data_IF_239416649680
#
_entry.id   IF_239416649680
#
_cell.length_a   1.000
_cell.length_b   1.000
_cell.length_c   1.000
_cell.angle_alpha   90.00
_cell.angle_beta   90.00
_cell.angle_gamma   90.00
#
_symmetry.space_group_name_H-M   'P 1'
#
loop_
_entity.id
_entity.type
_entity.pdbx_description
1 polymer ?
#
# COMPACT_ATOMS: atom_id res chain seq x y z
N UNK A 1 36.44 22.06 11.48
CA UNK A 1 37.82 21.39 11.69
C UNK A 1 36.46 20.32 12.96
N UNK A 2 36.48 19.39 12.06
CA UNK A 2 35.76 18.36 13.52
C UNK A 2 34.39 18.27 12.81
N UNK A 3 33.55 16.59 11.73
CA UNK A 3 34.73 15.60 11.98
C UNK A 3 33.34 14.62 11.44
N UNK A 4 33.26 14.82 10.24
CA UNK A 4 32.23 13.93 9.84
C UNK A 4 32.45 12.27 9.62
N UNK A 5 31.77 11.54 10.77
CA UNK A 5 32.03 10.28 10.76
C UNK A 5 31.39 9.45 9.83
N UNK A 6 32.56 9.32 8.79
CA UNK A 6 32.11 8.25 7.82
C UNK A 6 31.40 7.01 8.39
N UNK A 7 30.46 6.58 8.33
CA UNK A 7 29.70 4.91 8.27
C UNK A 7 30.07 4.56 7.16
N UNK A 8 31.17 3.58 6.85
CA UNK A 8 31.63 2.73 6.07
C UNK A 8 30.06 1.47 5.27
N UNK A 9 29.26 1.69 6.38
CA UNK A 9 28.03 1.26 6.15
C UNK A 9 26.98 1.90 5.61
N UNK A 10 26.66 1.88 4.30
CA UNK A 10 25.27 2.15 3.79
C UNK A 10 25.65 3.04 2.20
N UNK A 11 24.46 2.54 1.57
CA UNK A 11 24.61 3.31 0.45
C UNK A 11 24.04 4.81 0.54
N UNK A 12 24.42 5.57 0.13
CA UNK A 12 23.68 6.55 0.13
C UNK A 12 22.40 6.75 0.01
N UNK A 13 21.27 6.74 0.25
CA UNK A 13 19.77 7.10 0.30
C UNK A 13 19.19 7.61 -0.80
N UNK A 14 19.23 6.93 -1.80
CA UNK A 14 18.82 7.71 -3.09
C UNK A 14 19.74 7.33 -4.49
N UNK A 15 21.05 6.54 -3.90
CA UNK A 15 21.51 6.08 -5.42
C UNK A 15 21.08 5.37 -5.63
N UNK A 16 21.54 5.39 -7.41
CA UNK A 16 20.79 4.27 -8.54
C UNK A 16 21.35 3.26 -8.09
N UNK A 17 22.21 2.42 -7.48
CA UNK A 17 22.87 1.48 -6.96
C UNK A 17 22.52 0.31 -6.21
N UNK A 18 21.36 1.50 -4.74
CA UNK A 18 20.73 0.95 -3.56
C UNK A 18 19.82 -0.33 -3.82
N UNK A 19 18.94 -0.24 -4.99
CA UNK A 19 18.09 -1.01 -5.55
C UNK A 19 18.73 -2.57 -5.83
N UNK A 20 20.12 -2.22 -6.77
CA UNK A 20 20.74 -3.50 -7.38
C UNK A 20 20.97 -4.22 -6.34
N UNK A 21 21.78 -3.35 -5.14
CA UNK A 21 22.57 -4.30 -4.08
C UNK A 21 21.76 -5.02 -3.00
N UNK A 22 20.48 -4.31 -2.61
CA UNK A 22 19.42 -4.72 -1.99
C UNK A 22 18.50 -6.19 -2.94
N UNK A 23 18.77 -5.93 -4.15
CA UNK A 23 18.42 -7.42 -4.57
C UNK A 23 19.41 -8.29 -4.65
N UNK A 24 20.98 -8.22 -4.84
CA UNK A 24 21.75 -9.24 -4.85
C UNK A 24 22.35 -9.46 -2.87
N UNK A 25 22.04 -8.93 -1.62
CA UNK A 25 21.83 -9.44 -1.04
C UNK A 25 20.42 -10.21 -0.52
N UNK A 26 18.98 -10.13 -1.10
CA UNK A 26 18.21 -10.97 -0.95
C UNK A 26 18.33 -12.10 -1.80
N UNK A 27 19.38 -11.67 -2.60
CA UNK A 27 19.12 -13.11 -3.82
C UNK A 27 20.27 -14.17 -3.31
N UNK A 28 20.83 -13.94 -2.68
CA UNK A 28 21.96 -14.56 -1.61
C UNK A 28 21.63 -15.23 -0.59
N UNK A 29 20.70 -14.76 0.47
CA UNK A 29 19.61 -14.83 1.52
C UNK A 29 18.49 -16.03 0.73
N UNK A 30 18.20 -15.74 -0.36
CA UNK A 30 17.15 -16.77 -1.02
C UNK A 30 17.87 -18.06 -1.26
N UNK A 31 18.76 -17.93 -1.87
CA UNK A 31 19.68 -19.15 -2.06
C UNK A 31 19.96 -20.03 -1.59
N UNK A 32 20.33 -19.21 0.05
CA UNK A 32 20.82 -20.06 1.05
C UNK A 32 19.51 -20.90 1.77
N UNK A 33 18.41 -20.14 1.82
CA UNK A 33 17.00 -20.77 2.07
C UNK A 33 16.98 -21.98 1.54
N UNK A 34 17.33 -22.05 -0.18
CA UNK A 34 16.60 -23.39 -0.68
C UNK A 34 18.07 -24.58 -0.66
N UNK A 35 18.69 -24.06 -0.51
CA UNK A 35 19.80 -24.72 -0.64
C UNK A 35 20.02 -25.55 0.85
N UNK A 36 19.78 -24.86 1.96
CA UNK A 36 19.41 -25.84 3.07
C UNK A 36 18.33 -26.40 3.29
N UNK A 37 17.27 -26.01 2.45
CA UNK A 37 16.11 -26.77 2.77
C UNK A 37 15.51 -26.43 3.71
N UNK A 38 15.09 -24.94 3.51
CA UNK A 38 14.22 -24.36 4.89
C UNK A 38 12.62 -24.30 4.85
N UNK A 39 12.30 -24.67 2.91
CA UNK A 39 11.14 -24.24 2.99
C UNK A 39 10.43 -25.84 3.28
N UNK A 40 11.02 -27.16 3.85
CA UNK A 40 10.56 -28.14 4.18
C UNK A 40 10.92 -28.21 5.92
N UNK A 41 12.06 -27.82 6.47
CA UNK A 41 12.12 -27.96 7.69
C UNK A 41 11.44 -26.58 8.47
N UNK A 42 11.08 -25.93 8.13
CA UNK A 42 10.07 -24.92 8.20
C UNK A 42 8.49 -24.73 8.50
N UNK A 43 8.39 -25.87 6.95
CA UNK A 43 7.19 -25.71 6.13
C UNK A 43 6.84 -24.38 5.61
N UNK A 44 7.46 -23.32 5.26
CA UNK A 44 7.52 -22.35 4.95
C UNK A 44 7.85 -21.91 3.37
N UNK A 45 7.39 -20.62 3.16
CA UNK A 45 7.44 -19.83 1.89
C UNK A 45 7.89 -18.71 2.08
N UNK A 46 9.02 -18.53 1.51
CA UNK A 46 9.56 -16.98 1.65
C UNK A 46 8.78 -15.83 0.11
N UNK A 47 8.21 -15.00 0.57
CA UNK A 47 7.51 -14.13 -0.41
C UNK A 47 8.68 -12.56 -0.04
N UNK A 48 9.37 -12.48 -1.40
CA UNK A 48 10.55 -11.08 -1.08
C UNK A 48 10.01 -9.97 -2.32
N UNK A 49 10.18 -9.14 -1.96
CA UNK A 49 9.95 -7.57 -2.87
C UNK A 49 10.75 -6.42 -2.48
N UNK A 50 12.08 -6.57 -3.43
CA UNK A 50 12.91 -5.57 -3.31
C UNK A 50 13.79 -5.90 -1.91
N UNK A 51 13.85 -4.89 -0.93
CA UNK A 51 14.14 -5.52 0.52
C UNK A 51 13.34 -6.09 1.72
N UNK A 52 12.12 -5.72 1.55
CA UNK A 52 11.02 -6.47 2.30
C UNK A 52 10.59 -7.91 1.62
N UNK A 53 10.29 -8.76 2.72
CA UNK A 53 9.89 -10.16 2.74
C UNK A 53 9.41 -10.25 3.77
N UNK A 54 8.11 -11.41 3.65
CA UNK A 54 7.37 -11.97 4.74
C UNK A 54 7.92 -13.80 4.28
N UNK A 55 7.56 -14.32 5.68
CA UNK A 55 8.01 -15.78 5.25
C UNK A 55 6.84 -16.36 6.15
N UNK A 56 5.76 -16.90 4.85
CA UNK A 56 4.48 -17.65 4.99
C UNK A 56 4.93 -19.08 5.75
N UNK A 57 4.54 -19.50 6.83
CA UNK A 57 4.82 -20.91 7.45
C UNK A 57 3.68 -21.35 8.41
N UNK A 58 3.72 -22.99 8.47
CA UNK A 58 3.03 -23.58 9.32
C UNK A 58 3.51 -23.88 10.93
N UNK A 59 3.52 -23.14 12.08
CA UNK A 59 4.09 -23.63 13.35
C UNK A 59 5.17 -23.43 13.76
N UNK A 60 6.36 -23.16 12.58
CA UNK A 60 7.63 -22.92 13.00
C UNK A 60 8.44 -21.37 12.66
N UNK A 61 7.74 -20.64 13.26
CA UNK A 61 7.89 -19.23 12.62
C UNK A 61 8.77 -18.41 13.66
N UNK A 62 8.97 -18.99 15.29
CA UNK A 62 9.93 -18.11 15.64
C UNK A 62 11.43 -18.95 14.98
N UNK A 63 11.40 -19.99 14.86
CA UNK A 63 12.79 -20.54 14.20
C UNK A 63 12.95 -20.16 12.80
N UNK A 64 11.96 -20.28 12.36
CA UNK A 64 12.41 -19.56 11.00
C UNK A 64 13.07 -17.86 11.34
N UNK A 65 12.44 -16.85 11.96
CA UNK A 65 13.17 -15.50 12.57
C UNK A 65 14.82 -16.00 13.71
N UNK A 66 14.48 -16.62 13.83
CA UNK A 66 15.74 -17.01 14.84
C UNK A 66 17.05 -17.54 13.54
N UNK A 67 16.36 -18.18 12.44
CA UNK A 67 17.79 -18.63 11.70
C UNK A 67 17.69 -17.46 10.69
N UNK A 68 16.52 -16.63 10.33
CA UNK A 68 16.77 -15.59 9.56
C UNK A 68 17.69 -14.16 10.24
N UNK A 69 17.83 -14.34 11.04
CA UNK A 69 18.61 -13.16 12.00
C UNK A 69 20.00 -13.72 12.36
N UNK A 70 20.36 -15.15 12.30
CA UNK A 70 21.75 -15.53 12.10
C UNK A 70 22.12 -15.29 10.62
N UNK A 71 21.34 -15.65 9.65
CA UNK A 71 22.20 -15.59 8.34
C UNK A 71 21.99 -13.68 7.97
N UNK A 72 20.98 -13.18 8.52
CA UNK A 72 20.84 -11.64 8.11
C UNK A 72 22.35 -10.77 8.63
N UNK A 73 23.12 -11.61 9.48
CA UNK A 73 24.24 -11.13 10.45
C UNK A 73 25.30 -11.25 9.62
N UNK A 74 25.57 -12.42 9.24
CA UNK A 74 26.05 -13.33 8.59
C UNK A 74 26.81 -12.46 7.19
N UNK A 75 25.81 -11.77 6.41
CA UNK A 75 26.08 -11.13 5.43
C UNK A 75 25.88 -10.14 5.59
N UNK A 76 26.20 -9.17 6.88
CA UNK A 76 26.70 -8.40 7.16
C UNK A 76 25.31 -6.96 7.59
N UNK A 77 24.12 -7.80 7.06
CA UNK A 77 22.72 -6.75 7.68
C UNK A 77 22.07 -7.24 8.88
N UNK A 78 20.94 -6.10 9.33
CA UNK A 78 20.14 -6.54 10.60
C UNK A 78 19.10 -6.16 10.04
N UNK A 79 18.16 -6.85 10.47
CA UNK A 79 17.06 -6.72 10.62
C UNK A 79 16.21 -6.10 11.48
N UNK A 80 15.49 -4.52 10.92
CA UNK A 80 14.31 -4.38 11.87
C UNK A 80 13.33 -4.30 12.92
N UNK A 81 14.25 -4.43 14.07
CA UNK A 81 13.39 -4.80 14.99
C UNK A 81 12.05 -4.18 14.99
N UNK A 82 11.83 -2.87 15.20
CA UNK A 82 10.77 -2.03 14.97
C UNK A 82 9.54 -2.48 14.45
N UNK A 83 10.12 -3.48 12.75
CA UNK A 83 9.21 -3.50 11.95
C UNK A 83 9.05 -4.88 11.92
N UNK A 84 9.90 -5.79 11.77
CA UNK A 84 9.62 -7.27 12.34
C UNK A 84 8.83 -7.94 13.50
N UNK A 85 8.16 -8.43 13.08
CA UNK A 85 6.84 -9.29 13.92
C UNK A 85 6.91 -10.67 13.69
N UNK A 86 6.50 -11.58 14.50
CA UNK A 86 5.62 -13.18 14.11
C UNK A 86 4.52 -12.63 14.28
N UNK A 87 3.49 -13.00 13.26
CA UNK A 87 1.94 -12.72 13.56
C UNK A 87 1.44 -14.13 13.26
N UNK A 88 0.25 -14.77 13.60
CA UNK A 88 -0.63 -16.07 13.68
C UNK A 88 -1.55 -14.93 12.53
N UNK A 89 -1.35 -15.23 10.73
CA UNK A 89 -2.55 -14.64 10.00
C UNK A 89 -3.27 -15.35 10.29
N UNK A 90 -3.82 -15.89 10.86
CA UNK A 90 -5.46 -16.71 10.72
C UNK A 90 -5.99 -15.64 12.01
N UNK A 91 -5.76 -14.91 12.96
CA UNK A 91 -6.38 -14.45 13.63
C UNK A 91 -6.07 -13.30 13.73
N UNK A 92 -4.56 -12.44 13.31
CA UNK A 92 -4.16 -11.32 13.29
C UNK A 92 -3.67 -10.83 12.08
N UNK A 93 -3.79 -9.37 11.60
CA UNK A 93 -3.47 -8.59 10.21
C UNK A 93 -2.25 -8.82 10.16
N UNK A 94 -1.34 -8.29 9.08
CA UNK A 94 -0.43 -7.74 8.80
C UNK A 94 -0.24 -7.14 7.38
N UNK A 95 0.63 -5.82 7.33
CA UNK A 95 0.75 -5.25 5.99
C UNK A 95 2.06 -5.75 5.07
N UNK A 96 1.72 -5.98 3.73
CA UNK A 96 2.75 -5.86 3.14
C UNK A 96 2.35 -5.55 1.42
N UNK A 97 3.22 -4.85 0.96
CA UNK A 97 3.05 -3.99 -0.32
C UNK A 97 2.18 -3.43 -0.35
N UNK A 98 1.78 -2.45 0.78
CA UNK A 98 0.39 -1.84 0.89
C UNK A 98 -0.86 -2.42 1.08
N UNK A 99 -1.12 -3.49 1.28
CA UNK A 99 -1.83 -4.52 1.26
C UNK A 99 -1.87 -4.83 2.90
N UNK A 100 -3.14 -5.24 3.35
CA UNK A 100 -3.30 -5.74 5.06
C UNK A 100 -3.27 -6.86 4.68
N UNK A 101 -3.18 -8.24 5.02
CA UNK A 101 -3.85 -9.52 4.80
C UNK A 101 -3.99 -10.19 5.90
N UNK A 102 -4.91 -10.97 5.90
CA UNK A 102 -5.27 -11.63 7.51
C UNK A 102 -7.03 -11.74 7.38
N UNK A 103 -7.41 -12.09 8.32
CA UNK A 103 -9.07 -12.24 8.87
C UNK A 103 -9.79 -11.20 8.51
N UNK A 104 -10.59 -11.00 7.30
CA UNK A 104 -11.91 -10.79 6.84
C UNK A 104 -13.04 -11.07 7.11
N UNK A 105 -14.04 -10.17 7.34
CA UNK A 105 -15.45 -10.18 7.73
C UNK A 105 -16.03 -9.78 6.03
N UNK A 106 -16.79 -10.85 5.89
CA UNK A 106 -17.96 -10.42 4.72
C UNK A 106 -19.20 -9.77 4.92
N UNK A 107 -19.40 -8.15 4.66
CA UNK A 107 -20.67 -8.22 5.25
C UNK A 107 -21.77 -8.16 4.85
N UNK A 108 -21.78 -9.40 3.84
CA UNK A 108 -23.13 -9.50 3.43
C UNK A 108 -23.79 -10.61 4.58
N UNK A 109 -23.20 -11.33 5.30
CA UNK A 109 -23.80 -13.01 5.86
C UNK A 109 -23.13 -12.48 7.31
N UNK A 110 -21.80 -12.30 7.53
CA UNK A 110 -20.77 -11.81 8.69
C UNK A 110 -19.90 -12.74 8.79
N UNK A 111 -19.60 -14.31 7.40
CA UNK A 111 -18.59 -14.97 8.12
C UNK A 111 -17.07 -14.25 7.79
N UNK A 112 -15.89 -14.92 8.14
CA UNK A 112 -14.54 -14.49 8.27
C UNK A 112 -14.13 -15.52 7.23
N UNK A 113 -13.23 -14.99 6.60
CA UNK A 113 -12.48 -15.71 5.40
C UNK A 113 -10.76 -14.90 5.28
N UNK A 114 -10.15 -15.94 4.85
CA UNK A 114 -9.01 -15.12 4.57
C UNK A 114 -8.78 -13.92 3.75
N UNK A 115 -8.25 -12.81 3.44
CA UNK A 115 -8.18 -12.12 2.35
C UNK A 115 -7.06 -11.15 2.58
N UNK A 116 -7.32 -10.19 1.65
CA UNK A 116 -6.51 -9.21 1.37
C UNK A 116 -7.30 -7.65 1.32
N UNK A 117 -6.70 -6.75 1.50
CA UNK A 117 -7.38 -5.34 1.26
C UNK A 117 -6.52 -4.32 1.46
N UNK A 118 -6.56 -3.01 0.45
CA UNK A 118 -5.51 -1.81 0.54
C UNK A 118 -5.39 -1.65 1.95
N UNK A 119 -4.02 -1.16 2.37
CA UNK A 119 -3.78 -1.10 3.93
C UNK A 119 -4.38 0.53 4.73
N UNK A 120 -4.83 0.33 5.45
CA UNK A 120 -5.20 1.89 5.70
C UNK A 120 -4.14 2.66 5.79
N UNK A 121 -2.82 2.28 5.85
CA UNK A 121 -1.40 3.10 5.67
C UNK A 121 -1.61 4.01 4.12
N UNK A 122 -1.68 2.78 3.29
CA UNK A 122 -2.45 2.99 1.63
C UNK A 122 -3.17 4.09 1.27
N UNK A 123 -4.17 3.80 1.77
CA UNK A 123 -5.73 4.93 1.74
C UNK A 123 -4.98 6.24 2.38
N UNK A 124 -4.60 5.99 3.56
CA UNK A 124 -4.08 7.69 4.05
C UNK A 124 -2.98 8.42 2.71
N UNK A 125 -2.47 7.59 2.54
CA UNK A 125 -1.37 8.11 1.44
C UNK A 125 -2.10 8.76 0.63
N UNK A 126 -3.13 8.08 -0.03
CA UNK A 126 -3.82 8.90 -1.59
C UNK A 126 -4.80 9.55 -1.02
N UNK A 127 -5.58 9.83 0.44
CA UNK A 127 -6.09 10.90 0.97
C UNK A 127 -5.58 11.91 0.86
N UNK A 128 -4.01 11.92 1.21
CA UNK A 128 -3.24 12.67 1.26
C UNK A 128 -3.15 13.51 0.22
N UNK A 129 -2.76 12.68 -0.75
CA UNK A 129 -2.22 12.84 -2.10
C UNK A 129 -3.72 13.87 -2.85
N UNK A 130 -4.65 13.68 -2.53
CA UNK A 130 -5.80 14.21 -3.00
C UNK A 130 -6.14 15.57 -2.63
N UNK A 131 -5.87 16.03 -1.12
CA UNK A 131 -5.60 17.25 -0.40
C UNK A 131 -4.62 17.77 -0.69
N UNK A 132 -3.12 17.56 -1.10
CA UNK A 132 -2.74 18.18 -1.76
C UNK A 132 -2.53 19.06 -3.05
N UNK A 133 -3.76 17.92 -3.71
CA UNK A 133 -4.02 18.51 -5.13
C UNK A 133 -5.07 18.97 -5.37
N UNK A 134 -5.97 19.35 -4.17
CA UNK A 134 -7.32 20.11 -4.04
C UNK A 134 -7.11 21.17 -2.85
N UNK A 135 -6.02 21.97 -3.19
CA UNK A 135 -5.39 23.12 -1.92
C UNK A 135 -6.53 24.53 -2.86
N UNK A 136 -6.18 25.83 -1.47
CA UNK A 136 -6.92 26.83 -2.35
C UNK A 136 -5.71 27.09 -3.36
N UNK A 137 -4.24 27.04 -3.23
CA UNK A 137 -3.15 27.94 -3.99
C UNK A 137 -3.51 26.87 -5.66
N UNK A 138 -4.15 25.63 -5.68
CA UNK A 138 -4.24 25.09 -7.30
C UNK A 138 -5.10 26.20 -7.87
N UNK A 139 -4.81 27.15 -9.22
CA UNK A 139 -5.46 28.28 -9.73
C UNK A 139 -5.60 27.32 -10.90
N UNK A 140 -5.53 25.85 -11.42
CA UNK A 140 -5.47 25.14 -12.73
C UNK A 140 -6.89 25.21 -12.83
N UNK A 141 -7.62 25.41 -14.08
CA UNK A 141 -8.62 25.51 -14.56
C UNK A 141 -9.14 23.71 -14.13
N UNK A 142 -10.68 23.77 -13.62
CA UNK A 142 -11.27 22.52 -13.25
C UNK A 142 -10.85 21.43 -14.22
N UNK A 143 -11.23 21.34 -15.45
CA UNK A 143 -10.86 20.51 -15.90
C UNK A 143 -9.42 19.67 -16.03
N UNK A 144 -8.89 20.56 -15.87
CA UNK A 144 -7.07 19.89 -15.80
C UNK A 144 -6.67 19.60 -14.04
N UNK A 145 -7.74 20.46 -13.31
CA UNK A 145 -7.28 19.43 -12.13
C UNK A 145 -8.49 18.22 -11.76
N UNK A 146 -9.32 18.30 -11.99
CA UNK A 146 -10.22 16.89 -12.12
C UNK A 146 -9.41 15.61 -13.22
N UNK A 147 -8.71 16.16 -14.41
CA UNK A 147 -7.63 14.92 -15.21
C UNK A 147 -6.85 14.40 -14.15
N UNK A 148 -5.98 15.68 -13.24
CA UNK A 148 -4.81 15.11 -12.39
C UNK A 148 -5.83 14.30 -11.35
N UNK A 149 -6.87 14.19 -10.95
CA UNK A 149 -7.35 13.86 -9.73
C UNK A 149 -7.60 12.41 -10.20
N UNK A 150 -8.70 12.00 -11.34
CA UNK A 150 -9.14 10.63 -11.96
C UNK A 150 -7.78 10.11 -12.36
N UNK A 151 -6.59 10.39 -12.35
CA UNK A 151 -5.41 9.72 -12.73
C UNK A 151 -4.87 9.17 -11.56
N UNK A 152 -4.52 10.11 -10.38
CA UNK A 152 -4.50 9.76 -9.04
C UNK A 152 -5.29 8.35 -8.67
N UNK A 153 -6.47 8.47 -8.44
CA UNK A 153 -7.58 7.87 -8.31
C UNK A 153 -7.40 5.92 -9.52
N UNK A 154 -7.64 6.41 -10.67
CA UNK A 154 -7.42 5.37 -11.63
C UNK A 154 -5.81 4.84 -11.27
N UNK A 155 -4.95 5.00 -11.19
CA UNK A 155 -3.68 4.46 -10.77
C UNK A 155 -3.47 3.63 -9.44
N UNK A 156 -4.62 4.54 -8.18
CA UNK A 156 -4.52 3.90 -7.31
C UNK A 156 -5.33 2.46 -7.48
N UNK A 157 -6.44 2.54 -7.85
CA UNK A 157 -7.41 1.56 -7.92
C UNK A 157 -6.94 0.36 -9.17
N UNK A 158 -6.27 0.70 -9.97
CA UNK A 158 -5.37 -0.29 -10.79
C UNK A 158 -4.22 -1.28 -10.28
N UNK A 159 -3.80 -0.52 -9.26
CA UNK A 159 -2.60 -1.37 -8.47
C UNK A 159 -3.78 -1.91 -7.48
N UNK A 160 -4.40 -1.32 -6.70
CA UNK A 160 -5.49 -2.11 -5.47
C UNK A 160 -6.99 -2.84 -6.06
N UNK A 161 -6.28 -4.01 -7.19
CA UNK A 161 -7.34 -4.14 -7.89
C UNK A 161 -7.75 -5.83 -7.53
N UNK A 162 -6.76 -6.23 -6.05
CA UNK A 162 -6.93 -7.54 -5.45
C UNK A 162 -7.46 -7.15 -4.36
N UNK A 163 -8.25 -8.04 -4.05
CA UNK A 163 -8.88 -8.62 -2.69
C UNK A 163 -10.04 -7.78 -2.60
N UNK A 164 -10.46 -7.32 -0.80
CA UNK A 164 -11.87 -6.91 -0.71
C UNK A 164 -11.20 -5.61 -0.78
N UNK A 165 -12.07 -4.66 -1.50
CA UNK A 165 -12.13 -2.87 -1.82
C UNK A 165 -12.92 -2.35 -1.29
N UNK A 166 -14.51 -2.89 -1.18
CA UNK A 166 -15.32 -1.53 -1.06
C UNK A 166 -15.43 -1.07 0.31
N UNK A 167 -14.64 -1.62 1.26
CA UNK A 167 -14.65 -0.36 2.22
C UNK A 167 -13.18 0.42 1.81
N UNK A 168 -12.28 0.65 1.48
CA UNK A 168 -11.36 1.37 1.11
C UNK A 168 -11.73 2.27 0.43
N UNK A 169 -12.73 1.92 -0.80
CA UNK A 169 -13.14 2.49 -1.65
C UNK A 169 -14.67 3.50 -1.16
N UNK A 170 -15.09 3.13 -0.38
CA UNK A 170 -16.05 4.09 0.16
C UNK A 170 -15.16 5.10 1.24
N UNK A 171 -13.89 4.96 1.53
CA UNK A 171 -13.53 5.79 2.67
C UNK A 171 -12.79 6.64 1.68
N UNK A 172 -12.36 6.35 1.00
CA UNK A 172 -11.36 7.10 -0.85
C UNK A 172 -12.90 8.03 -1.47
N UNK A 173 -13.69 7.62 -1.79
CA UNK A 173 -14.84 8.52 -2.80
C UNK A 173 -15.61 9.11 -1.87
N UNK A 174 -15.80 9.03 -0.37
CA UNK A 174 -15.76 10.10 0.54
C UNK A 174 -15.22 10.74 1.01
N UNK A 175 -14.00 10.80 0.89
CA UNK A 175 -12.92 11.96 1.30
C UNK A 175 -12.83 12.96 -0.01
N UNK A 176 -12.72 12.12 -1.17
CA UNK A 176 -12.92 12.57 -2.61
C UNK A 176 -14.02 13.88 -2.28
N UNK A 177 -15.62 13.36 -2.50
CA UNK A 177 -16.35 14.18 -2.28
C UNK A 177 -16.34 15.86 -1.73
N UNK A 178 -15.98 15.34 -0.47
CA UNK A 178 -15.63 15.99 0.73
C UNK A 178 -14.44 17.19 0.28
N UNK A 179 -13.34 16.80 -0.13
CA UNK A 179 -12.17 17.83 -0.87
C UNK A 179 -12.50 18.40 -2.08
N UNK A 180 -13.14 17.95 -3.28
CA UNK A 180 -13.83 18.23 -4.18
C UNK A 180 -14.94 19.69 -3.72
N UNK A 181 -16.16 19.18 -3.06
CA UNK A 181 -16.82 19.99 -2.40
C UNK A 181 -16.16 21.52 -1.84
N UNK A 182 -15.41 20.76 -1.14
CA UNK A 182 -14.62 22.39 -0.32
C UNK A 182 -13.78 22.72 -0.99
N UNK A 183 -13.02 22.55 -2.36
CA UNK A 183 -12.42 22.83 -3.19
C UNK A 183 -13.18 23.39 -4.11
N UNK A 184 -14.12 23.37 -4.73
CA UNK A 184 -15.05 24.27 -5.43
C UNK A 184 -16.13 25.36 -4.63
N UNK A 185 -16.50 25.14 -3.58
CA UNK A 185 -16.85 25.60 -2.52
C UNK A 185 -16.35 27.29 -2.38
N UNK A 186 -15.15 27.28 -1.83
CA UNK A 186 -13.93 28.01 -2.33
C UNK A 186 -13.79 28.78 -3.35
N UNK A 187 -13.73 27.96 -4.36
CA UNK A 187 -13.35 28.84 -5.76
C UNK A 187 -14.10 29.28 -6.52
N UNK A 188 -15.90 29.04 -6.07
CA UNK A 188 -17.03 29.92 -6.81
C UNK A 188 -17.42 31.02 -5.56
N UNK A 189 -16.77 30.91 -4.44
CA UNK A 189 -17.36 31.44 -3.32
C UNK A 189 -18.50 31.60 -2.95
N UNK A 190 -19.06 30.55 -3.02
CA UNK A 190 -20.27 29.67 -2.53
C UNK A 190 -20.62 30.22 -1.08
N UNK A 191 -21.81 30.57 -0.65
CA UNK A 191 -22.18 30.73 0.67
C UNK A 191 -22.59 29.11 1.67
N UNK A 192 -21.91 29.12 2.84
CA UNK A 192 -22.57 27.90 3.28
C UNK A 192 -21.69 26.84 2.63
N UNK A 193 -21.91 25.49 2.73
CA UNK A 193 -21.54 24.07 2.77
C UNK A 193 -21.16 23.84 1.28
N UNK A 194 -22.51 24.49 0.53
CA UNK A 194 -22.57 23.63 -1.05
C UNK A 194 -22.79 22.78 -1.67
N UNK A 195 -23.72 22.21 0.08
CA UNK A 195 -24.27 20.64 -0.20
C UNK A 195 -25.18 20.49 -1.36
N UNK A 196 -25.92 21.27 -1.71
CA UNK A 196 -27.17 21.70 -2.27
C UNK A 196 -26.77 21.39 -4.15
N UNK A 197 -25.32 22.01 -4.12
CA UNK A 197 -24.70 22.29 -5.65
C UNK A 197 -24.15 21.37 -5.57
N UNK A 198 -22.97 21.19 -5.02
CA UNK A 198 -22.13 20.03 -5.23
C UNK A 198 -22.29 18.51 -4.68
N UNK A 199 -23.84 18.39 -4.66
CA UNK A 199 -23.82 16.96 -4.44
C UNK A 199 -23.38 15.73 -4.64
N UNK A 200 -23.22 14.64 -4.17
CA UNK A 200 -22.88 13.34 -4.06
C UNK A 200 -22.71 13.28 -5.84
N UNK A 201 -23.93 13.37 -6.34
CA UNK A 201 -24.29 13.22 -8.03
C UNK A 201 -23.62 13.67 -8.87
N UNK A 202 -23.77 15.25 -8.58
CA UNK A 202 -23.08 15.95 -9.08
C UNK A 202 -21.77 15.79 -9.36
N UNK A 203 -20.54 15.54 -8.25
CA UNK A 203 -19.18 15.71 -8.35
C UNK A 203 -18.36 14.15 -8.87
N UNK A 204 -19.82 12.68 -8.86
CA UNK A 204 -19.25 11.81 -9.34
C UNK A 204 -19.84 11.78 -11.19
N UNK A 205 -20.68 12.67 -11.06
CA UNK A 205 -21.72 12.49 -12.28
C UNK A 205 -20.85 14.16 -13.40
N UNK A 206 -22.06 15.15 -13.50
CA UNK A 206 -22.05 16.43 -14.27
C UNK A 206 -20.50 17.09 -14.27
N UNK A 207 -19.83 16.84 -13.03
CA UNK A 207 -18.25 17.11 -13.10
C UNK A 207 -16.94 16.38 -13.22
N UNK A 208 -17.82 14.38 -13.58
CA UNK A 208 -17.08 13.76 -13.74
C UNK A 208 -15.88 13.56 -12.93
N UNK A 209 -15.98 13.53 -11.90
CA UNK A 209 -14.70 12.85 -10.85
C UNK A 209 -14.92 11.41 -10.63
N UNK A 210 -14.27 10.64 -10.97
CA UNK A 210 -13.82 8.90 -10.69
C UNK A 210 -14.57 8.64 -9.68
N UNK A 211 -15.67 7.93 -9.93
CA UNK A 211 -16.28 7.19 -8.57
C UNK A 211 -15.17 5.23 -8.82
N UNK A 212 -15.06 5.42 -7.41
CA UNK A 212 -14.10 4.28 -7.26
C UNK A 212 -15.16 3.07 -6.95
N UNK A 213 -16.18 3.26 -6.75
CA UNK A 213 -17.12 2.16 -6.12
C UNK A 213 -17.74 1.80 -7.22
N UNK A 214 -18.04 2.25 -8.58
CA UNK A 214 -18.57 2.00 -9.71
C UNK A 214 -17.18 2.23 -10.95
N UNK A 215 -16.13 1.92 -10.73
CA UNK A 215 -14.73 0.88 -11.26
C UNK A 215 -14.80 -0.38 -11.80
N UNK A 216 -15.71 -0.83 -12.25
CA UNK A 216 -15.36 -2.49 -12.76
C UNK A 216 -13.71 -2.40 -12.97
N UNK A 217 -12.89 -3.03 -12.19
CA UNK A 217 -11.77 -3.57 -12.41
C UNK A 217 -11.92 -4.88 -12.77
N UNK A 218 -11.90 -4.94 -13.95
CA UNK A 218 -11.84 -6.39 -14.74
C UNK A 218 -11.08 -7.62 -13.98
N UNK A 219 -11.26 -8.85 -13.82
CA UNK A 219 -10.36 -9.34 -13.62
C UNK A 219 -8.56 -8.60 -13.99
N UNK A 220 -7.63 -9.13 -12.94
CA UNK A 220 -6.32 -8.00 -12.80
C UNK A 220 -5.65 -9.07 -14.43
N UNK A 221 -4.83 -8.12 -15.12
CA UNK A 221 -4.04 -8.65 -16.08
C UNK A 221 -3.68 -10.24 -16.22
N UNK A 222 -3.40 -10.56 -14.72
CA UNK A 222 -2.73 -11.84 -14.20
C UNK A 222 -3.74 -12.65 -14.08
N UNK A 223 -5.00 -12.40 -14.20
CA UNK A 223 -5.96 -13.60 -13.89
C UNK A 223 -7.01 -13.75 -15.25
N UNK A 224 -6.32 -13.74 -16.56
CA UNK A 224 -6.78 -14.03 -17.50
C UNK A 224 -5.92 -15.16 -18.14
N UNK A 225 -5.44 -16.04 -17.37
CA UNK A 225 -4.30 -17.16 -18.55
C UNK A 225 -4.90 -18.48 -17.05
#
# INVERSE_FOLDING_TARGET
MSGGRDSGTGTPQGGVVSPLLSNIYMNRFLKHWRITGRDDVFRARVISYADDFVILGRGHAAEALAWTRSVMARLGLTLNEAKTSVKDARQESFDFLGYTFGPHRFRKDGHWYLGASPSKKSVQRLKTKVGDLLVPGNHGTWPAVRLQLNRLLRGWSGYFGYGTRLQAYRAVDNHVYESVRHFLVRRHNVQGRGTRRFTYGEVFGPLGVLHLRRVHVGPPPWASR
#
